data_IF_142125839210
#
_entry.id   IF_142125839210
#
_cell.length_a   1.000
_cell.length_b   1.000
_cell.length_c   1.000
_cell.angle_alpha   90.00
_cell.angle_beta   90.00
_cell.angle_gamma   90.00
#
_symmetry.space_group_name_H-M   'P 1'
#
loop_
_entity.id
_entity.type
_entity.pdbx_description
1 polymer ?
#
# COMPACT_ATOMS: atom_id res chain seq x y z
N UNK A 1 19.59 1.15 -19.89
CA UNK A 1 20.04 1.09 -18.60
C UNK A 1 19.21 0.24 -17.95
N UNK A 2 17.56 0.81 -18.11
CA UNK A 2 16.39 0.19 -17.46
C UNK A 2 16.48 -1.05 -16.98
N UNK A 3 16.85 -2.00 -18.18
CA UNK A 3 16.91 -3.52 -18.60
C UNK A 3 18.10 -4.32 -17.04
N UNK A 4 19.40 -3.25 -17.43
CA UNK A 4 20.04 -3.61 -16.20
C UNK A 4 19.73 -3.55 -14.83
N UNK A 5 19.62 -2.25 -14.66
CA UNK A 5 18.71 -2.03 -13.32
C UNK A 5 17.67 -3.14 -12.34
N UNK A 6 16.68 -3.67 -13.37
CA UNK A 6 15.76 -4.32 -13.19
C UNK A 6 16.33 -5.80 -12.88
N UNK A 7 17.27 -6.09 -14.14
CA UNK A 7 17.85 -7.47 -13.78
C UNK A 7 18.41 -7.78 -12.63
N UNK A 8 19.30 -6.50 -11.99
CA UNK A 8 20.09 -6.71 -10.61
C UNK A 8 19.09 -6.31 -9.13
N UNK A 9 17.96 -5.62 -9.65
CA UNK A 9 17.02 -5.46 -8.81
C UNK A 9 16.34 -6.71 -7.93
N UNK A 10 15.94 -7.64 -8.84
CA UNK A 10 15.19 -8.47 -8.54
C UNK A 10 15.86 -9.44 -7.69
N UNK A 11 16.53 -10.22 -8.14
CA UNK A 11 17.62 -10.75 -7.05
C UNK A 11 18.01 -10.39 -6.09
N UNK A 12 18.20 -8.98 -6.28
CA UNK A 12 19.35 -8.13 -4.84
C UNK A 12 17.78 -7.88 -3.83
N UNK A 13 16.52 -7.62 -4.48
CA UNK A 13 15.49 -7.10 -3.57
C UNK A 13 14.92 -8.61 -3.17
N UNK A 14 14.55 -9.45 -3.99
CA UNK A 14 13.63 -10.38 -3.58
C UNK A 14 14.29 -11.82 -2.65
N UNK A 15 16.02 -11.79 -3.21
CA UNK A 15 16.85 -12.07 -2.43
C UNK A 15 17.05 -12.46 -1.05
N UNK A 16 17.35 -10.95 -0.52
CA UNK A 16 17.34 -10.36 0.87
C UNK A 16 15.83 -10.18 1.33
N UNK A 17 15.14 -10.34 0.96
CA UNK A 17 13.47 -10.55 0.97
C UNK A 17 13.40 -12.18 1.64
N UNK A 18 13.65 -12.94 0.88
CA UNK A 18 13.19 -14.37 1.56
C UNK A 18 14.14 -14.55 2.72
N UNK A 19 15.40 -13.76 3.05
CA UNK A 19 16.07 -13.71 4.13
C UNK A 19 15.53 -13.13 5.12
N UNK A 20 14.43 -12.19 4.87
CA UNK A 20 13.79 -11.29 5.98
C UNK A 20 12.31 -12.26 6.01
N UNK A 21 11.58 -13.05 5.17
CA UNK A 21 10.52 -13.94 5.19
C UNK A 21 10.87 -14.64 6.69
N UNK A 22 12.14 -15.10 6.39
CA UNK A 22 12.64 -16.09 7.41
C UNK A 22 13.28 -15.88 8.99
N UNK A 23 13.65 -14.67 9.08
CA UNK A 23 14.09 -13.86 10.23
C UNK A 23 12.30 -13.09 10.68
N UNK A 24 11.87 -12.87 9.94
CA UNK A 24 10.41 -12.36 10.57
C UNK A 24 9.53 -13.52 11.10
N UNK A 25 9.98 -14.90 10.58
CA UNK A 25 9.00 -16.24 11.59
C UNK A 25 10.16 -16.70 13.00
N UNK A 26 11.29 -15.94 12.42
CA UNK A 26 12.29 -16.24 13.92
C UNK A 26 12.13 -15.25 14.70
N UNK A 27 11.57 -14.01 14.75
CA UNK A 27 11.41 -12.99 15.42
C UNK A 27 10.17 -13.22 16.28
N UNK A 28 9.14 -13.91 16.18
CA UNK A 28 7.50 -14.28 16.54
C UNK A 28 7.98 -14.54 18.01
N UNK A 29 8.53 -15.68 18.61
CA UNK A 29 9.13 -16.18 19.64
C UNK A 29 9.37 -14.49 20.45
N UNK A 30 10.27 -13.78 20.12
CA UNK A 30 10.50 -12.91 20.79
C UNK A 30 9.45 -11.39 20.62
N UNK A 31 8.29 -11.84 20.24
CA UNK A 31 7.03 -10.78 20.68
C UNK A 31 7.11 -9.93 18.95
N UNK A 32 5.62 -8.85 19.28
CA UNK A 32 5.16 -8.08 18.22
C UNK A 32 6.71 -6.87 18.00
N UNK A 33 7.37 -6.78 18.84
CA UNK A 33 8.01 -5.43 18.57
C UNK A 33 9.49 -5.91 17.95
N UNK A 34 9.93 -7.45 18.01
CA UNK A 34 10.85 -7.81 17.04
C UNK A 34 10.55 -8.06 16.01
N UNK A 35 9.33 -8.64 15.52
CA UNK A 35 8.76 -8.55 14.04
C UNK A 35 8.15 -7.38 13.62
N UNK A 36 7.35 -6.20 14.20
CA UNK A 36 7.59 -5.02 13.87
C UNK A 36 8.62 -4.34 13.16
N UNK A 37 10.39 -4.78 14.27
CA UNK A 37 11.55 -4.20 13.77
C UNK A 37 11.70 -4.90 12.27
N UNK A 38 11.72 -6.02 12.00
CA UNK A 38 12.38 -7.25 10.88
C UNK A 38 11.00 -6.38 9.62
N UNK A 39 9.80 -6.21 9.57
CA UNK A 39 8.91 -5.11 8.59
C UNK A 39 9.26 -4.12 8.26
N UNK A 40 9.60 -3.29 9.48
CA UNK A 40 9.99 -2.05 8.70
C UNK A 40 11.35 -2.12 8.52
N UNK A 41 12.46 -2.95 9.00
CA UNK A 41 13.61 -3.14 8.08
C UNK A 41 13.04 -3.59 6.26
N UNK A 42 12.65 -4.46 6.31
CA UNK A 42 12.42 -4.69 4.73
C UNK A 42 11.52 -3.88 4.01
N UNK A 43 10.69 -2.83 4.71
CA UNK A 43 10.51 -1.78 4.03
C UNK A 43 11.45 -0.36 3.60
N UNK A 44 12.37 -0.48 4.67
CA UNK A 44 13.64 0.11 4.81
C UNK A 44 14.32 -0.24 3.26
N UNK A 45 14.62 -1.33 3.33
CA UNK A 45 15.28 -2.03 2.33
C UNK A 45 14.81 -1.88 0.96
N UNK A 46 13.24 -2.42 0.53
CA UNK A 46 12.48 -1.86 -0.43
C UNK A 46 12.90 -0.40 -0.59
N UNK A 47 12.91 0.91 -0.12
CA UNK A 47 13.07 2.09 -0.69
C UNK A 47 14.42 1.78 -0.51
N UNK A 48 15.70 1.88 -0.05
CA UNK A 48 17.37 1.58 -0.70
C UNK A 48 17.37 0.96 -1.62
N UNK A 49 16.66 -0.32 -2.25
CA UNK A 49 16.90 -1.22 -4.01
C UNK A 49 16.11 0.07 -5.17
N UNK A 50 14.66 0.60 -4.39
CA UNK A 50 13.91 1.71 -5.34
C UNK A 50 14.59 2.61 -5.95
N UNK A 51 15.52 3.27 -4.77
CA UNK A 51 16.35 4.44 -4.84
C UNK A 51 17.52 4.32 -5.57
N UNK A 52 18.48 3.27 -5.21
CA UNK A 52 19.81 2.88 -5.66
C UNK A 52 19.79 1.79 -6.89
N UNK A 53 19.07 1.09 -6.70
CA UNK A 53 18.89 0.11 -8.23
C UNK A 53 18.16 0.78 -8.68
N UNK A 54 17.23 1.03 -8.94
CA UNK A 54 15.92 1.35 -10.03
C UNK A 54 15.86 2.81 -10.36
N UNK A 55 16.82 3.45 -9.46
CA UNK A 55 17.12 4.91 -9.89
C UNK A 55 15.25 5.82 -9.68
N UNK A 56 14.46 5.49 -8.92
CA UNK A 56 13.41 5.52 -8.74
C UNK A 56 13.27 6.57 -7.91
N UNK A 57 13.07 7.72 -7.54
CA UNK A 57 12.43 8.93 -6.59
C UNK A 57 11.41 8.59 -5.80
N UNK A 58 11.26 8.90 -4.33
CA UNK A 58 10.10 8.37 -3.61
C UNK A 58 10.07 9.97 -3.06
N UNK A 59 8.55 10.85 -3.82
CA UNK A 59 8.30 11.96 -2.61
C UNK A 59 6.59 11.28 -2.00
N UNK A 60 6.97 12.33 -0.86
CA UNK A 60 5.27 12.06 -0.17
C UNK A 60 5.14 13.82 0.11
N UNK A 61 3.78 14.31 -0.80
CA UNK A 61 3.07 15.14 -0.40
C UNK A 61 1.87 15.65 0.83
N UNK A 62 2.15 16.09 1.42
CA UNK A 62 1.00 16.27 2.72
C UNK A 62 1.13 15.80 3.56
N UNK A 63 0.76 15.41 4.99
CA UNK A 63 1.28 15.15 5.93
C UNK A 63 -0.07 13.53 6.43
N UNK A 64 1.05 12.27 6.50
CA UNK A 64 -0.05 11.02 6.99
C UNK A 64 -0.05 11.16 8.40
N UNK A 65 -1.53 11.07 8.71
CA UNK A 65 -1.85 11.21 10.35
C UNK A 65 -1.17 9.68 11.03
N UNK A 66 -0.75 10.03 12.39
CA UNK A 66 -0.45 9.18 12.89
C UNK A 66 -1.65 8.49 14.05
N UNK A 67 -2.94 8.79 13.63
CA UNK A 67 -4.03 8.36 14.40
C UNK A 67 -4.59 7.16 13.47
N UNK A 68 -5.66 6.47 14.75
CA UNK A 68 -6.51 5.28 13.93
C UNK A 68 -7.66 5.97 13.16
N UNK A 69 -6.84 5.85 11.60
CA UNK A 69 -7.50 6.33 10.59
C UNK A 69 -8.06 5.11 9.41
N UNK A 70 -9.05 5.37 8.38
CA UNK A 70 -8.81 4.41 7.22
C UNK A 70 -8.32 5.05 6.26
N UNK A 71 -7.25 4.85 5.69
CA UNK A 71 -6.28 5.06 4.73
C UNK A 71 -6.74 4.40 3.49
N UNK A 72 -6.89 5.11 2.54
CA UNK A 72 -7.40 4.81 0.76
C UNK A 72 -6.11 5.16 0.34
N UNK A 73 -5.41 3.94 -0.18
CA UNK A 73 -4.59 4.53 -1.18
C UNK A 73 -4.68 3.97 -3.32
N UNK A 74 -4.00 4.76 -3.95
CA UNK A 74 -4.81 4.22 -5.11
C UNK A 74 -3.87 2.83 -5.17
N UNK A 75 -4.20 1.92 -5.95
CA UNK A 75 -3.39 0.88 -6.16
C UNK A 75 -2.76 0.81 -7.56
N UNK A 76 -1.64 0.88 -8.12
CA UNK A 76 -0.79 1.03 -9.68
C UNK A 76 0.00 0.02 -9.66
N UNK A 77 0.83 -0.45 -8.54
CA UNK A 77 1.53 -1.36 -8.33
C UNK A 77 2.03 -2.46 -7.43
N UNK A 78 2.61 -3.15 -7.51
CA UNK A 78 2.98 -3.53 -6.33
C UNK A 78 3.65 -3.12 -4.93
N UNK A 79 4.57 -1.87 -5.65
CA UNK A 79 5.40 -0.78 -4.84
C UNK A 79 4.66 -0.29 -3.37
N UNK A 80 3.26 0.50 -3.91
CA UNK A 80 2.62 0.60 -2.75
C UNK A 80 2.71 -0.51 -1.42
N UNK A 81 1.64 -1.78 -2.05
CA UNK A 81 1.70 -2.58 -0.83
C UNK A 81 3.33 -2.77 -0.21
N UNK A 82 4.13 -2.87 -0.88
CA UNK A 82 5.39 -2.96 -0.30
C UNK A 82 5.74 -2.11 0.69
N UNK A 83 5.74 -0.68 0.35
CA UNK A 83 5.87 0.36 0.72
C UNK A 83 4.87 0.33 2.17
N UNK A 84 3.88 0.32 2.32
CA UNK A 84 3.35 0.64 3.79
C UNK A 84 3.91 0.15 4.85
N UNK A 85 4.73 -0.19 5.36
CA UNK A 85 5.53 -0.34 6.79
C UNK A 85 6.43 0.22 6.59
N UNK A 86 7.02 1.69 5.64
CA UNK A 86 7.66 2.48 5.73
C UNK A 86 6.99 3.70 6.08
N UNK A 87 6.04 3.63 5.29
CA UNK A 87 5.16 5.11 5.10
C UNK A 87 4.75 5.32 6.73
N UNK A 88 4.36 3.92 7.36
CA UNK A 88 3.05 4.51 9.16
C UNK A 88 4.42 3.31 9.72
N UNK A 89 4.03 3.46 10.93
CA UNK A 89 4.80 3.15 11.86
C UNK A 89 4.58 1.86 12.64
N UNK A 90 3.31 0.90 12.28
CA UNK A 90 2.39 0.05 12.09
C UNK A 90 1.15 -0.42 11.41
N UNK A 91 1.08 -0.58 10.72
CA UNK A 91 -0.01 -0.30 9.73
C UNK A 91 -0.48 -1.86 9.71
N UNK A 92 -1.90 -1.65 9.43
CA UNK A 92 -3.07 -2.82 9.24
C UNK A 92 -3.28 -2.38 8.23
N UNK A 93 -3.41 -3.13 6.69
CA UNK A 93 -3.17 -3.45 5.72
C UNK A 93 -4.30 -4.90 5.35
N UNK A 94 -5.69 -4.30 4.79
CA UNK A 94 -6.14 -4.98 4.06
C UNK A 94 -5.18 -6.18 2.79
N UNK A 95 -5.60 -6.93 3.44
CA UNK A 95 -4.73 -8.25 2.36
C UNK A 95 -5.04 -9.55 1.32
N UNK A 96 -5.22 -9.46 -0.10
CA UNK A 96 -5.72 -10.80 -0.58
C UNK A 96 -5.23 -11.95 0.10
N UNK A 97 -6.73 -12.19 0.45
CA UNK A 97 -6.67 -13.74 1.25
C UNK A 97 -5.36 -15.10 0.55
N UNK A 98 -5.05 -14.89 -0.22
CA UNK A 98 -4.38 -16.03 -0.94
C UNK A 98 -2.69 -15.52 -0.50
N UNK A 99 -2.99 -14.62 -0.51
CA UNK A 99 -1.20 -13.80 0.09
C UNK A 99 -0.67 -15.35 1.33
N UNK A 100 -1.96 -15.19 1.99
CA UNK A 100 -1.55 -15.76 3.51
C UNK A 100 -1.33 -17.07 3.90
N UNK A 101 -1.18 -18.01 2.19
CA UNK A 101 -0.78 -19.21 1.46
C UNK A 101 0.88 -19.21 1.20
N UNK A 102 1.50 -17.65 1.30
CA UNK A 102 3.04 -18.15 1.21
C UNK A 102 3.63 -18.67 2.09
N UNK A 103 4.63 -19.43 2.46
CA UNK A 103 4.99 -19.81 3.28
C UNK A 103 6.01 -18.92 4.50
N UNK A 104 5.91 -19.28 5.57
CA UNK A 104 6.79 -17.79 6.09
C UNK A 104 5.78 -16.68 6.16
N UNK A 105 5.53 -15.99 5.24
CA UNK A 105 5.32 -14.55 5.38
C UNK A 105 3.53 -14.46 5.53
N UNK A 106 2.91 -15.75 4.89
CA UNK A 106 1.66 -15.43 5.96
C UNK A 106 1.33 -15.79 7.06
N UNK A 107 1.93 -16.50 7.54
CA UNK A 107 2.05 -16.88 9.34
C UNK A 107 2.36 -15.63 10.23
N UNK A 108 3.38 -15.16 9.58
CA UNK A 108 3.96 -13.62 9.63
C UNK A 108 3.24 -12.25 9.77
N UNK A 109 2.55 -12.59 8.54
CA UNK A 109 1.51 -11.40 7.94
C UNK A 109 0.05 -11.50 9.34
N UNK A 110 -0.34 -12.82 9.35
CA UNK A 110 -1.33 -12.82 10.36
C UNK A 110 -0.58 -12.59 12.20
N UNK A 111 -0.04 -12.96 12.21
CA UNK A 111 1.11 -12.57 14.05
C UNK A 111 1.05 -10.75 13.87
N UNK A 112 1.83 -10.55 12.42
CA UNK A 112 1.89 -8.95 12.48
C UNK A 112 0.40 -8.26 12.63
N UNK A 113 -0.69 -8.70 12.08
CA UNK A 113 -1.89 -8.44 12.13
C UNK A 113 -2.88 -7.89 10.54
N UNK A 114 -2.26 -8.36 9.35
CA UNK A 114 -3.04 -7.76 8.62
C UNK A 114 -4.23 -8.01 8.49
N UNK A 115 -5.47 -7.87 7.71
CA UNK A 115 -6.26 -7.69 7.64
C UNK A 115 -6.83 -8.72 6.07
N UNK A 116 -7.39 -10.36 6.53
CA UNK A 116 -7.58 -11.33 4.96
C UNK A 116 -8.68 -10.92 4.54
N UNK A 117 -8.85 -10.20 3.11
CA UNK A 117 -10.23 -9.77 2.81
C UNK A 117 -10.02 -11.42 1.90
N UNK A 118 -11.46 -11.83 1.96
CA UNK A 118 -12.14 -13.05 0.99
C UNK A 118 -13.52 -12.27 0.51
N UNK A 119 -13.44 -12.00 -0.84
CA UNK A 119 -14.16 -10.99 -1.32
C UNK A 119 -15.56 -11.73 -2.20
N UNK A 120 -15.65 -13.50 -1.78
CA UNK A 120 -16.58 -14.03 -2.57
C UNK A 120 -17.23 -15.07 -1.61
N UNK A 121 -16.62 -14.82 -0.03
CA UNK A 121 -18.02 -15.19 0.81
C UNK A 121 -18.86 -14.30 2.04
N UNK A 122 -19.61 -13.29 1.13
CA UNK A 122 -20.18 -12.70 1.65
C UNK A 122 -20.39 -12.39 3.15
N UNK A 123 -21.86 -11.91 3.57
CA UNK A 123 -22.08 -11.01 4.70
C UNK A 123 -20.71 -11.09 6.50
N UNK A 124 -20.93 -12.84 6.08
CA UNK A 124 -20.01 -13.64 7.16
C UNK A 124 -18.69 -13.09 7.64
N UNK A 125 -17.93 -12.79 5.87
CA UNK A 125 -16.94 -12.88 6.14
C UNK A 125 -16.38 -11.25 5.95
N UNK A 126 -17.19 -10.24 5.69
CA UNK A 126 -17.54 -8.98 5.67
C UNK A 126 -17.45 -8.13 7.72
N UNK A 127 -18.08 -9.48 8.63
CA UNK A 127 -18.02 -9.35 10.08
C UNK A 127 -16.74 -9.46 10.40
N UNK A 128 -16.24 -11.20 10.10
CA UNK A 128 -15.01 -11.48 10.55
C UNK A 128 -13.70 -10.28 10.51
N UNK A 129 -13.77 -9.76 9.17
CA UNK A 129 -12.84 -8.78 9.04
C UNK A 129 -13.16 -7.41 9.66
N UNK A 130 -14.34 -7.06 9.53
CA UNK A 130 -13.99 -5.76 10.40
C UNK A 130 -14.11 -6.20 12.14
N UNK A 131 -14.79 -7.40 12.57
CA UNK A 131 -13.83 -7.57 13.86
C UNK A 131 -12.55 -7.58 14.33
N UNK A 132 -11.89 -8.16 13.43
CA UNK A 132 -10.56 -8.10 12.78
C UNK A 132 -9.50 -6.37 13.40
N UNK A 133 -10.30 -5.66 12.55
CA UNK A 133 -10.09 -4.37 12.07
C UNK A 133 -9.95 -3.25 12.96
N UNK A 134 -11.33 -3.53 14.00
CA UNK A 134 -11.72 -2.88 15.39
C UNK A 134 -10.79 -3.21 16.10
N UNK A 135 -10.24 -4.36 16.23
CA UNK A 135 -9.69 -5.17 17.38
C UNK A 135 -8.05 -4.39 17.00
N UNK A 136 -7.89 -4.28 15.99
CA UNK A 136 -6.63 -3.28 15.37
C UNK A 136 -6.33 -1.19 15.49
N UNK A 137 -7.95 -1.07 15.43
CA UNK A 137 -8.11 0.17 15.89
C UNK A 137 -7.83 0.52 17.17
N UNK A 138 -7.91 -0.50 17.72
CA UNK A 138 -8.01 -0.48 19.67
C UNK A 138 -6.61 -0.28 19.96
N UNK A 139 -5.54 -1.11 18.85
CA UNK A 139 -4.48 -1.12 19.54
C UNK A 139 -3.84 0.38 18.29
N UNK A 140 -4.17 1.45 18.31
CA UNK A 140 -3.96 2.62 17.60
C UNK A 140 -3.17 2.50 16.83
N UNK A 141 -3.38 1.21 15.74
CA UNK A 141 -3.61 1.48 14.42
C UNK A 141 -3.97 1.99 13.19
N UNK A 142 -3.37 2.64 12.27
CA UNK A 142 -4.01 3.03 10.97
C UNK A 142 -4.37 1.83 10.35
N UNK A 143 -5.74 1.95 9.36
CA UNK A 143 -6.11 1.25 8.32
C UNK A 143 -5.85 1.22 7.42
N UNK A 144 -5.23 0.38 6.59
CA UNK A 144 -4.85 0.93 5.17
C UNK A 144 -5.45 -0.30 3.86
N UNK A 145 -6.31 0.58 3.15
CA UNK A 145 -6.84 0.10 2.05
C UNK A 145 -6.87 0.32 0.60
N UNK A 146 -6.74 -0.47 -0.64
CA UNK A 146 -6.69 -0.21 -1.71
C UNK A 146 -8.15 -0.24 -2.59
N UNK A 147 -8.94 1.25 -2.10
CA UNK A 147 -10.20 1.23 -2.55
C UNK A 147 -10.97 0.13 -3.75
N UNK A 148 -9.90 0.30 -5.12
CA UNK A 148 -10.44 -0.35 -6.25
C UNK A 148 -9.71 -2.11 -6.14
N UNK A 149 -9.54 -2.38 -5.23
CA UNK A 149 -9.76 -3.64 -5.02
C UNK A 149 -8.95 -4.71 -5.94
N UNK A 150 -8.27 -3.89 -6.65
CA UNK A 150 -7.31 -4.45 -7.32
C UNK A 150 -5.91 -3.55 -8.18
N UNK A 151 -4.75 -4.18 -8.76
CA UNK A 151 -3.93 -3.04 -9.72
C UNK A 151 -4.49 -2.04 -10.73
N UNK A 152 -4.43 -1.21 -10.51
CA UNK A 152 -5.15 -0.44 -11.95
C UNK A 152 -4.05 -0.02 -12.75
N UNK A 153 -4.36 0.44 -13.95
CA UNK A 153 -3.86 0.96 -15.03
C UNK A 153 -3.48 2.54 -14.23
N UNK A 154 -2.25 3.21 -14.66
CA UNK A 154 -2.05 4.49 -14.96
C UNK A 154 -2.92 5.23 -15.29
N UNK A 155 -3.46 6.09 -14.97
CA UNK A 155 -4.96 7.07 -15.72
C UNK A 155 -5.87 6.12 -16.43
N UNK A 156 -6.29 5.05 -15.38
CA UNK A 156 -7.61 4.77 -15.02
C UNK A 156 -8.25 4.84 -14.17
N UNK A 157 -9.55 4.79 -13.94
CA UNK A 157 -10.49 5.34 -13.14
C UNK A 157 -11.79 4.78 -13.02
N UNK A 158 -11.35 3.18 -12.59
CA UNK A 158 -12.61 2.45 -12.46
C UNK A 158 -13.26 2.48 -10.97
N UNK A 159 -14.65 2.59 -11.07
CA UNK A 159 -15.50 2.53 -9.90
C UNK A 159 -14.33 1.99 -8.72
N UNK A 160 -15.01 2.56 -7.28
CA UNK A 160 -14.80 1.45 -5.89
C UNK A 160 -15.24 0.74 -5.85
N UNK A 161 -14.71 -0.58 -5.14
CA UNK A 161 -15.12 -1.73 -4.94
C UNK A 161 -16.28 -1.68 -3.82
N UNK A 162 -17.50 -1.85 -3.94
CA UNK A 162 -18.44 -1.55 -3.21
C UNK A 162 -18.21 -2.14 -0.92
N UNK A 163 -17.70 -3.36 -1.06
CA UNK A 163 -16.84 -3.51 -0.18
C UNK A 163 -15.85 -2.50 0.68
N UNK A 164 -15.72 -1.63 0.09
CA UNK A 164 -14.92 -0.41 0.43
C UNK A 164 -15.94 0.52 1.53
N UNK A 165 -17.35 0.60 0.64
CA UNK A 165 -18.64 1.40 1.39
C UNK A 165 -19.12 0.97 2.39
N UNK A 166 -18.94 -0.59 2.75
CA UNK A 166 -19.42 -1.22 3.44
C UNK A 166 -18.51 -1.02 5.06
N UNK A 167 -17.10 -1.01 4.66
CA UNK A 167 -15.83 -1.27 5.51
C UNK A 167 -16.30 -0.34 6.23
N UNK A 168 -16.34 1.60 5.44
CA UNK A 168 -16.22 2.61 6.25
C UNK A 168 -17.53 2.66 6.91
N UNK A 169 -19.04 2.60 6.54
CA UNK A 169 -19.64 2.50 6.97
C UNK A 169 -20.24 1.67 8.36
N UNK A 170 -19.42 0.56 8.45
CA UNK A 170 -19.20 -0.85 9.78
C UNK A 170 -18.01 0.00 10.84
N UNK A 171 -16.63 0.65 9.98
CA UNK A 171 -15.82 0.64 11.06
C UNK A 171 -16.23 2.69 11.99
N UNK A 172 -16.75 3.29 10.89
CA UNK A 172 -17.01 4.96 11.23
C UNK A 172 -15.88 5.58 11.42
N UNK A 173 -14.93 5.25 11.22
CA UNK A 173 -13.71 6.21 10.48
C UNK A 173 -13.83 7.26 9.49
N UNK A 174 -13.14 7.87 9.91
CA UNK A 174 -12.94 9.02 8.85
C UNK A 174 -11.75 8.34 7.97
N UNK A 175 -11.83 8.98 6.90
CA UNK A 175 -10.81 8.40 5.59
C UNK A 175 -10.06 9.41 5.21
N UNK A 176 -8.60 8.89 4.88
CA UNK A 176 -7.77 9.51 4.40
C UNK A 176 -7.13 9.25 3.18
N UNK A 177 -7.66 9.74 1.59
CA UNK A 177 -7.28 9.11 0.57
C UNK A 177 -5.78 9.74 0.50
N UNK A 178 -5.13 8.78 -0.44
CA UNK A 178 -3.97 8.66 -0.62
C UNK A 178 -3.91 8.49 -2.19
N UNK A 179 -3.23 9.53 -3.15
CA UNK A 179 -2.80 9.21 -4.33
C UNK A 179 -1.19 8.77 -4.73
N UNK A 180 -0.67 7.76 -5.91
CA UNK A 180 0.08 7.48 -6.10
C UNK A 180 0.26 7.20 -7.70
N UNK A 181 1.83 7.57 -7.71
CA UNK A 181 1.69 7.38 -9.54
C UNK A 181 2.67 6.37 -9.67
N UNK A 182 2.87 5.51 -9.25
CA UNK A 182 3.90 4.07 -9.04
C UNK A 182 3.48 3.22 -10.65
N UNK A 183 2.39 3.20 -11.36
CA UNK A 183 2.02 2.61 -12.25
C UNK A 183 3.51 2.58 -13.44
N UNK A 184 3.74 3.87 -14.04
CA UNK A 184 4.84 4.03 -15.06
C UNK A 184 6.12 3.38 -14.84
N UNK A 185 6.32 3.45 -13.35
CA UNK A 185 7.82 3.42 -12.93
C UNK A 185 8.01 1.69 -12.42
N UNK A 186 7.16 1.59 -11.69
CA UNK A 186 7.38 0.16 -11.38
C UNK A 186 6.03 -1.41 -11.48
N UNK A 187 5.51 -1.06 -12.43
CA UNK A 187 3.94 -1.68 -12.55
C UNK A 187 4.50 -2.91 -13.45
N UNK A 188 5.22 -2.18 -14.70
CA UNK A 188 6.05 -3.49 -15.95
C UNK A 188 7.76 -4.29 -15.17
N UNK A 189 7.58 -5.33 -15.72
CA UNK A 189 8.81 -6.29 -15.22
C UNK A 189 10.03 -5.42 -15.80
N UNK A 190 10.35 -4.91 -17.00
CA UNK A 190 11.41 -3.99 -16.62
C UNK A 190 10.85 -2.11 -15.98
N UNK A 191 10.99 -1.88 -14.87
CA UNK A 191 11.18 -0.56 -14.25
C UNK A 191 11.56 0.40 -14.73
N UNK A 192 10.77 1.33 -14.52
CA UNK A 192 11.45 2.49 -15.34
C UNK A 192 12.14 3.74 -14.35
N UNK A 193 12.88 4.60 -14.48
CA UNK A 193 13.65 5.38 -13.44
C UNK A 193 12.63 6.52 -13.65
N UNK A 194 12.58 7.31 -12.60
CA UNK A 194 11.37 8.60 -12.47
C UNK A 194 11.47 9.02 -10.80
N UNK A 195 9.92 9.69 -10.47
CA UNK A 195 9.74 10.27 -9.54
C UNK A 195 8.34 9.08 -9.24
N UNK A 196 8.63 8.58 -7.88
CA UNK A 196 6.86 8.14 -7.71
C UNK A 196 6.62 8.78 -6.57
N UNK A 197 5.09 9.65 -6.20
CA UNK A 197 5.19 10.57 -5.58
C UNK A 197 3.93 9.92 -4.80
N UNK A 198 3.75 10.51 -3.41
CA UNK A 198 2.28 9.88 -2.82
C UNK A 198 2.21 11.55 -2.29
N UNK A 199 0.95 11.26 -3.12
CA UNK A 199 -0.14 12.45 -2.47
C UNK A 199 -0.99 12.75 -1.67
N UNK A 200 -1.23 12.74 0.02
CA UNK A 200 -2.09 12.63 1.12
C UNK A 200 -2.96 13.96 0.72
N UNK A 201 -4.38 13.41 0.60
CA UNK A 201 -5.89 14.31 0.58
C UNK A 201 -6.16 14.78 1.52
N UNK A 202 -7.18 15.74 1.31
CA UNK A 202 -8.14 16.24 2.58
C UNK A 202 -8.91 14.76 3.63
N UNK A 203 -8.39 15.11 4.77
CA UNK A 203 -9.44 14.27 5.31
C UNK A 203 -11.33 13.82 5.21
N UNK A 204 -11.78 13.00 4.94
CA UNK A 204 -13.13 13.12 4.48
C UNK A 204 -13.62 12.23 5.95
N UNK A 205 -14.75 13.12 6.45
CA UNK A 205 -15.54 12.74 7.42
C UNK A 205 -16.30 11.38 7.62
N UNK A 206 -16.27 10.85 8.36
CA UNK A 206 -16.92 9.26 8.74
C UNK A 206 -18.27 9.79 8.83
N UNK A 207 -19.87 8.98 8.89
CA UNK A 207 -20.77 9.48 8.53
C UNK A 207 -21.73 10.01 7.21
N UNK A 208 -20.70 10.15 6.13
CA UNK A 208 -21.38 11.03 4.92
C UNK A 208 -21.87 9.39 4.03
N UNK A 209 -23.09 10.04 3.32
CA UNK A 209 -23.79 9.21 2.50
C UNK A 209 -22.57 8.35 1.43
N UNK A 210 -23.43 7.47 0.98
CA UNK A 210 -22.11 6.18 0.38
C UNK A 210 -21.30 6.85 -0.78
N UNK A 211 -22.76 7.49 -1.59
CA UNK A 211 -22.50 7.97 -3.10
C UNK A 211 -21.35 9.40 -3.11
N UNK A 212 -21.37 10.29 -1.69
CA UNK A 212 -20.73 10.98 -1.86
C UNK A 212 -19.29 10.91 -1.01
N UNK A 213 -18.81 9.78 0.13
CA UNK A 213 -18.12 9.04 0.35
C UNK A 213 -16.98 9.00 -0.81
N UNK A 214 -17.69 7.77 -1.76
CA UNK A 214 -16.90 7.31 -2.70
C UNK A 214 -16.92 8.43 -3.89
N UNK A 215 -17.46 9.53 -4.25
CA UNK A 215 -17.04 10.19 -5.06
C UNK A 215 -15.88 11.24 -4.66
N UNK A 216 -15.71 11.50 -3.70
CA UNK A 216 -14.62 12.01 -3.06
C UNK A 216 -13.44 11.19 -3.25
N UNK A 217 -13.26 9.84 -2.10
CA UNK A 217 -12.27 9.05 -2.38
C UNK A 217 -11.89 8.66 -3.75
N UNK A 218 -12.74 8.78 -4.68
CA UNK A 218 -12.25 8.32 -6.03
C UNK A 218 -11.53 9.63 -6.93
N UNK A 219 -12.22 10.84 -6.74
CA UNK A 219 -11.53 12.05 -7.31
C UNK A 219 -9.94 12.39 -6.12
N UNK A 220 -10.04 12.66 -4.85
CA UNK A 220 -8.71 12.58 -4.56
C UNK A 220 -7.88 11.39 -4.71
N UNK A 221 -7.91 10.30 -5.07
CA UNK A 221 -7.09 8.91 -5.37
C UNK A 221 -6.50 9.22 -6.54
N UNK A 222 -6.85 9.70 -7.57
CA UNK A 222 -6.80 9.68 -8.79
C UNK A 222 -5.99 11.19 -9.15
N UNK A 223 -6.04 12.27 -8.43
CA UNK A 223 -5.60 13.64 -8.84
C UNK A 223 -4.13 13.54 -9.09
N UNK A 224 -3.59 12.12 -9.00
CA UNK A 224 -2.09 12.14 -10.18
C UNK A 224 -2.38 10.96 -11.79
N UNK A 225 -3.36 11.12 -11.62
CA UNK A 225 -3.52 10.37 -12.98
C UNK A 225 -3.29 11.02 -14.29
N UNK A 226 -3.39 12.77 -14.04
CA UNK A 226 -2.97 13.24 -15.72
C UNK A 226 -1.16 12.74 -15.55
N UNK A 227 -1.43 13.29 -17.08
CA UNK A 227 0.00 13.50 -18.00
C UNK A 227 0.93 14.55 -17.54
N UNK A 228 0.38 15.45 -16.68
CA UNK A 228 1.38 16.52 -16.16
C UNK A 228 2.29 16.28 -14.76
N UNK A 229 1.41 14.80 -14.28
CA UNK A 229 2.28 14.42 -13.13
C UNK A 229 3.24 13.47 -13.72
N UNK A 230 3.55 13.16 -14.88
CA UNK A 230 4.69 12.23 -15.04
C UNK A 230 5.69 13.09 -15.59
N UNK A 231 7.08 12.91 -14.53
CA UNK A 231 8.78 14.17 -15.14
C UNK A 231 8.53 13.81 -16.64
N UNK A 232 8.39 14.79 -16.80
CA UNK A 232 8.99 14.76 -18.78
C UNK A 232 11.04 14.56 -18.27
N UNK A 233 11.48 13.50 -19.21
CA UNK A 233 12.63 13.19 -18.65
C UNK A 233 13.79 14.21 -19.48
N UNK A 234 14.79 14.13 -19.24
CA UNK A 234 15.82 15.20 -19.04
C UNK A 234 15.55 15.77 -20.42
N UNK A 235 15.22 17.11 -21.03
CA UNK A 235 15.40 17.87 -22.07
C UNK A 235 17.19 18.10 -22.28
N UNK A 236 16.92 17.16 -24.03
CA UNK A 236 18.12 17.21 -24.48
C UNK A 236 18.80 19.05 -24.26
N UNK A 237 19.92 19.21 -23.53
CA UNK A 237 19.91 20.73 -23.85
C UNK A 237 20.28 20.85 -24.97
N UNK A 238 19.19 22.33 -25.45
CA UNK A 238 19.39 22.84 -26.36
C UNK A 238 21.09 23.43 -26.88
N UNK A 239 21.24 22.47 -28.11
CA UNK A 239 22.43 23.39 -28.56
C UNK A 239 23.04 24.71 -28.71
#
# INVERSE_FOLDING_TARGET
MAYLRSLIFYPVFYGYSAMLVIASVLAIPFGRNALKKVVAHWGLWHLWSVENILNIRIVQEGVIPDEPVLIAVKHESFFEAIDMPRLFSFPTVFAKRELFLIPGWGYSAKVYGLVPVARDKGAKALREMIATAKIRIGEGRPLIIFPEGTRVKHGDEPPLQSGFAGIYKLLGLPVVPVAVNSGPFYHAIVKQPGTITYRVGETIPAGLPRAEMERRVHRAINVLNTIESLPTGPQPASA
#
